data_IF_633836153660
#
_entry.id   IF_633836153660
#
_cell.length_a   1.000
_cell.length_b   1.000
_cell.length_c   1.000
_cell.angle_alpha   90.00
_cell.angle_beta   90.00
_cell.angle_gamma   90.00
#
_symmetry.space_group_name_H-M   'P 1'
#
loop_
_entity.id
_entity.type
_entity.pdbx_description
1 polymer ?
#
# COMPACT_ATOMS: atom_id res chain seq x y z
N UNK A 1 23.32 -13.94 30.73
CA UNK A 1 22.35 -13.29 30.89
C UNK A 1 22.52 -11.83 30.27
N UNK A 2 22.47 -11.78 29.21
CA UNK A 2 22.65 -10.57 28.72
C UNK A 2 21.28 -9.16 28.97
N UNK A 3 22.02 -7.99 29.65
CA UNK A 3 20.86 -7.31 30.04
C UNK A 3 20.23 -6.60 28.63
N UNK A 4 18.78 -6.93 28.93
CA UNK A 4 17.92 -6.14 27.80
C UNK A 4 18.22 -4.41 27.82
N UNK A 5 18.66 -3.84 26.86
CA UNK A 5 18.97 -2.35 26.86
C UNK A 5 17.36 -1.89 27.08
N UNK A 6 17.32 -0.63 28.21
CA UNK A 6 16.34 0.20 29.06
C UNK A 6 15.66 1.07 27.79
N UNK A 7 14.65 0.52 27.43
CA UNK A 7 13.55 1.46 26.46
C UNK A 7 14.12 3.31 26.14
N UNK A 8 14.63 3.59 25.39
CA UNK A 8 14.79 4.97 25.33
C UNK A 8 13.16 6.09 25.53
N UNK A 9 13.43 7.30 25.27
CA UNK A 9 12.24 8.13 25.78
C UNK A 9 10.93 7.08 24.56
N UNK A 10 9.84 7.01 25.43
CA UNK A 10 8.95 6.49 24.39
C UNK A 10 8.55 7.81 23.57
N UNK A 11 8.49 7.89 22.22
CA UNK A 11 7.34 8.72 21.03
C UNK A 11 6.21 8.33 22.05
N UNK A 12 5.27 10.02 21.83
CA UNK A 12 4.17 10.05 22.31
C UNK A 12 3.28 8.63 21.49
N UNK A 13 2.65 8.01 22.33
CA UNK A 13 1.38 7.38 22.06
C UNK A 13 0.79 7.75 20.19
N UNK A 14 0.71 7.11 18.73
CA UNK A 14 0.22 7.65 18.02
C UNK A 14 -1.25 7.38 17.98
N UNK A 15 -1.99 8.07 18.15
CA UNK A 15 -3.45 7.71 18.36
C UNK A 15 -4.30 7.22 16.78
N UNK A 16 -4.31 5.41 17.41
CA UNK A 16 -4.63 4.42 16.51
C UNK A 16 -6.13 5.10 15.35
N UNK A 17 -6.96 5.92 16.46
CA UNK A 17 -7.85 6.90 15.02
C UNK A 17 -6.94 7.37 13.59
N UNK A 18 -5.86 8.16 14.34
CA UNK A 18 -5.49 9.11 13.42
C UNK A 18 -4.81 8.42 12.13
N UNK A 19 -4.12 7.28 12.60
CA UNK A 19 -3.70 6.42 11.63
C UNK A 19 -4.65 5.73 10.81
N UNK A 20 -5.75 5.33 10.95
CA UNK A 20 -6.97 4.61 10.43
C UNK A 20 -7.05 5.86 9.58
N UNK A 21 -7.35 7.10 9.94
CA UNK A 21 -7.68 8.30 9.23
C UNK A 21 -6.85 8.73 8.10
N UNK A 22 -5.62 8.51 8.21
CA UNK A 22 -4.40 8.62 7.13
C UNK A 22 -4.03 7.65 6.56
N UNK A 23 -4.18 6.44 6.96
CA UNK A 23 -4.01 5.38 6.04
C UNK A 23 -4.74 5.04 4.60
N UNK A 24 -3.99 4.53 3.89
CA UNK A 24 -5.37 4.55 2.33
C UNK A 24 -6.33 2.87 2.96
N UNK A 25 -7.57 3.16 2.69
CA UNK A 25 -8.24 1.80 3.24
C UNK A 25 -8.55 1.15 2.13
N UNK A 26 -7.69 0.10 2.28
CA UNK A 26 -7.67 -1.03 0.75
C UNK A 26 -8.21 -1.67 1.12
N UNK A 27 -9.66 -2.68 0.41
CA UNK A 27 -10.53 -3.55 0.93
C UNK A 27 -9.50 -4.71 0.76
N UNK A 28 -9.00 -5.45 1.97
CA UNK A 28 -8.08 -6.15 1.53
C UNK A 28 -8.78 -7.22 2.83
N UNK A 29 -9.06 -8.66 2.51
CA UNK A 29 -9.37 -9.25 3.05
C UNK A 29 -8.61 -9.70 3.97
N UNK A 30 -9.36 -9.78 5.80
CA UNK A 30 -8.45 -10.12 6.92
C UNK A 30 -7.17 -8.47 7.62
N UNK A 31 -7.58 -7.44 6.80
CA UNK A 31 -7.30 -6.20 7.18
C UNK A 31 -7.36 -6.26 8.34
N UNK A 32 -6.19 -5.85 9.50
CA UNK A 32 -6.44 -5.15 10.60
C UNK A 32 -6.97 -4.01 11.68
N UNK A 33 -8.07 -3.25 10.26
CA UNK A 33 -8.12 -2.02 10.66
C UNK A 33 -9.01 -1.78 11.80
N UNK A 34 -9.57 -2.72 11.94
CA UNK A 34 -10.57 -2.65 13.04
C UNK A 34 -10.43 -3.29 14.70
N UNK A 35 -8.91 -3.41 14.17
CA UNK A 35 -8.28 -3.96 15.34
C UNK A 35 -6.86 -3.14 16.31
N UNK A 36 -6.94 -1.37 15.07
CA UNK A 36 -5.72 -0.99 14.88
C UNK A 36 -5.31 -0.23 16.65
N UNK A 37 -6.96 -0.31 17.52
CA UNK A 37 -6.40 0.45 19.10
C UNK A 37 -6.45 -0.73 20.10
N UNK A 38 -6.41 -1.61 19.71
CA UNK A 38 -6.28 -3.30 20.39
C UNK A 38 -4.51 -3.14 20.21
N UNK A 39 -4.16 -3.25 18.94
CA UNK A 39 -2.89 -3.45 18.43
C UNK A 39 -2.02 -2.08 19.14
N UNK A 40 -2.55 -0.84 19.19
CA UNK A 40 -1.68 0.11 19.42
C UNK A 40 -1.45 -0.12 20.97
N UNK A 41 -2.37 -0.88 21.75
CA UNK A 41 -1.98 -0.90 23.10
C UNK A 41 -1.29 -2.10 23.20
N UNK A 42 -1.09 -3.14 22.64
CA UNK A 42 -0.46 -4.07 23.00
C UNK A 42 1.14 -3.86 22.45
N UNK A 43 1.11 -3.16 21.11
CA UNK A 43 2.46 -2.86 21.23
C UNK A 43 3.02 -1.78 22.17
N UNK A 44 2.37 -0.64 22.40
CA UNK A 44 2.83 0.08 23.28
C UNK A 44 3.07 -0.50 24.78
N UNK A 45 2.56 -1.82 24.68
CA UNK A 45 3.18 -2.57 26.51
C UNK A 45 4.24 -3.28 26.46
N UNK A 46 4.50 -3.31 24.70
CA UNK A 46 5.90 -4.28 24.81
C UNK A 46 7.10 -3.63 24.65
N UNK A 47 7.85 -4.02 25.61
CA UNK A 47 9.57 -3.06 25.55
C UNK A 47 10.20 -4.19 24.45
N UNK A 48 10.07 -2.67 22.99
CA UNK A 48 10.90 -3.52 22.15
C UNK A 48 10.70 -2.68 20.96
N UNK A 49 11.94 -2.02 20.10
CA UNK A 49 12.14 -0.58 19.27
C UNK A 49 11.72 -1.65 17.95
N UNK A 50 11.79 -2.89 17.25
CA UNK A 50 11.64 -3.59 16.50
C UNK A 50 10.37 -4.30 16.54
N UNK A 51 9.52 -4.09 15.44
CA UNK A 51 9.03 -4.75 15.07
C UNK A 51 8.74 -5.75 14.03
N UNK A 52 8.45 -7.30 13.69
CA UNK A 52 8.80 -7.96 12.02
C UNK A 52 7.60 -8.44 11.69
N UNK A 53 6.73 -8.17 11.14
CA UNK A 53 5.57 -8.30 10.01
C UNK A 53 5.65 -8.91 9.08
N UNK A 54 5.98 -10.55 9.41
CA UNK A 54 6.23 -11.60 7.78
C UNK A 54 4.92 -11.40 7.03
N UNK A 55 3.52 -11.42 7.71
CA UNK A 55 2.61 -11.51 6.52
C UNK A 55 1.66 -9.67 6.52
N UNK A 56 2.20 -9.25 6.05
CA UNK A 56 2.13 -7.65 6.42
C UNK A 56 1.06 -7.46 5.43
N UNK A 57 0.68 -8.01 4.52
CA UNK A 57 -0.79 -7.80 3.77
C UNK A 57 -1.11 -6.72 3.58
N UNK A 58 -2.38 -5.64 4.04
CA UNK A 58 -2.82 -4.59 3.79
C UNK A 58 -1.64 -3.17 3.98
N UNK A 59 -0.66 -3.78 4.73
CA UNK A 59 0.58 -3.12 5.58
C UNK A 59 -0.20 -2.04 6.73
N UNK A 60 -1.07 -2.04 6.77
CA UNK A 60 -1.75 -1.40 8.35
C UNK A 60 -0.83 -1.70 9.49
N UNK A 61 -0.60 -2.57 9.69
CA UNK A 61 -0.27 -2.88 11.07
C UNK A 61 1.38 -2.14 10.71
N UNK A 62 2.17 -2.50 10.00
CA UNK A 62 3.23 -2.04 9.80
C UNK A 62 3.89 -0.53 9.87
N UNK A 63 2.61 0.32 9.78
CA UNK A 63 2.02 1.56 9.34
C UNK A 63 1.85 2.05 10.63
N UNK A 64 1.26 1.35 11.60
CA UNK A 64 0.94 1.69 12.87
C UNK A 64 2.72 1.46 13.70
N UNK A 65 2.55 0.31 13.66
CA UNK A 65 4.21 0.19 14.46
C UNK A 65 5.37 1.75 14.05
N UNK A 66 5.49 1.71 12.82
CA UNK A 66 5.92 2.84 12.12
C UNK A 66 5.55 4.02 12.72
N UNK A 67 4.67 4.39 13.09
CA UNK A 67 4.19 5.79 13.36
C UNK A 67 4.01 5.89 15.06
N UNK A 68 4.31 4.55 15.59
CA UNK A 68 4.82 4.79 17.09
C UNK A 68 6.41 4.78 17.20
N UNK A 69 6.63 5.10 16.33
CA UNK A 69 8.41 4.89 16.24
C UNK A 69 9.30 3.77 16.43
N UNK A 70 9.16 2.38 15.85
CA UNK A 70 9.13 1.14 15.57
C UNK A 70 10.15 1.08 14.90
N UNK A 71 11.51 0.56 14.79
CA UNK A 71 12.21 -0.26 13.34
C UNK A 71 10.99 -1.27 12.71
N UNK A 72 10.42 -1.10 11.83
CA UNK A 72 9.65 -2.26 10.91
C UNK A 72 10.23 -3.06 9.91
N UNK A 73 10.18 -4.22 9.96
CA UNK A 73 10.61 -5.19 9.00
C UNK A 73 9.29 -5.98 8.56
N UNK A 74 9.52 -5.72 7.26
CA UNK A 74 7.88 -6.22 6.81
C UNK A 74 8.07 -7.20 5.57
N UNK A 75 7.23 -7.81 5.52
CA UNK A 75 7.28 -9.21 4.08
C UNK A 75 5.88 -9.41 3.62
N UNK A 76 5.57 -10.21 2.97
CA UNK A 76 4.51 -10.61 2.53
C UNK A 76 4.79 -11.86 1.19
N UNK A 77 4.19 -12.67 0.89
CA UNK A 77 4.49 -13.54 0.29
C UNK A 77 4.06 -13.44 -1.36
N UNK A 78 3.03 -12.09 -1.33
CA UNK A 78 2.30 -11.27 -2.58
C UNK A 78 3.03 -10.03 -2.57
N UNK A 79 3.69 -9.79 -3.89
CA UNK A 79 4.49 -9.00 -4.08
C UNK A 79 3.60 -6.85 -4.40
N UNK A 80 2.38 -7.47 -4.23
CA UNK A 80 1.48 -5.92 -4.11
C UNK A 80 1.19 -5.44 -2.38
N UNK A 81 1.65 -6.09 -1.49
CA UNK A 81 1.45 -5.88 -0.25
C UNK A 81 2.92 -5.64 0.06
N UNK A 82 3.96 -6.04 -0.41
CA UNK A 82 5.11 -5.71 -0.43
C UNK A 82 5.25 -3.96 -0.78
N UNK A 83 4.45 -3.94 -1.89
CA UNK A 83 4.78 -2.26 -2.86
C UNK A 83 3.96 -1.28 -1.72
N UNK A 84 2.69 -1.72 -1.23
CA UNK A 84 2.00 -1.34 -0.24
C UNK A 84 2.74 -0.92 1.20
N UNK A 85 3.60 -1.17 2.14
CA UNK A 85 4.54 -1.12 2.76
C UNK A 85 5.20 -0.15 2.69
N UNK A 86 6.02 -0.62 1.44
CA UNK A 86 6.93 0.30 0.89
C UNK A 86 6.58 1.70 0.65
N UNK A 87 5.36 2.09 0.10
CA UNK A 87 4.82 3.21 -0.14
C UNK A 87 4.23 4.11 1.33
N UNK A 88 3.63 3.10 1.78
CA UNK A 88 3.43 3.99 3.16
C UNK A 88 4.42 3.52 4.74
N UNK A 89 4.65 2.55 5.22
CA UNK A 89 5.17 2.42 6.35
C UNK A 89 7.16 2.65 6.38
N UNK A 90 7.25 2.18 4.85
CA UNK A 90 8.85 2.72 4.92
C UNK A 90 9.12 3.82 3.78
N UNK A 91 8.09 5.00 4.24
CA UNK A 91 7.95 5.97 3.34
C UNK A 91 8.43 7.64 4.16
N UNK A 92 9.23 8.33 4.20
CA UNK A 92 10.02 9.11 5.04
C UNK A 92 9.17 10.12 4.67
N UNK A 93 8.35 10.70 3.73
CA UNK A 93 7.40 11.42 3.75
C UNK A 93 7.61 11.97 2.28
N UNK A 94 8.32 10.96 1.20
CA UNK A 94 8.02 11.29 -0.18
C UNK A 94 7.03 11.20 -0.87
N UNK A 95 6.41 12.26 -1.41
CA UNK A 95 5.37 12.55 -2.58
C UNK A 95 5.50 12.90 -3.91
N UNK A 96 4.58 11.91 -4.20
CA UNK A 96 4.39 12.27 -5.88
C UNK A 96 3.82 13.91 -6.03
N UNK A 97 4.37 14.23 -7.38
CA UNK A 97 4.35 15.72 -7.79
C UNK A 97 3.28 15.89 -8.78
N UNK A 98 2.97 16.63 -8.94
CA UNK A 98 2.20 17.13 -10.00
C UNK A 98 2.70 16.60 -11.51
N UNK A 99 3.93 17.18 -11.74
CA UNK A 99 4.54 16.32 -12.68
C UNK A 99 4.62 15.01 -12.66
N UNK A 100 4.73 14.21 -12.00
CA UNK A 100 4.42 12.98 -11.33
C UNK A 100 3.65 12.07 -11.82
N UNK A 101 2.26 12.79 -11.64
CA UNK A 101 0.84 12.63 -12.28
C UNK A 101 0.86 12.62 -13.47
N UNK A 102 1.38 13.81 -14.12
CA UNK A 102 1.19 14.64 -15.66
C UNK A 102 2.18 13.28 -16.07
N UNK A 103 3.23 12.89 -15.76
CA UNK A 103 3.94 11.71 -16.38
C UNK A 103 3.29 10.64 -16.50
N UNK A 104 2.69 9.99 -15.32
CA UNK A 104 1.88 8.78 -15.04
C UNK A 104 0.37 8.57 -15.78
N UNK A 105 0.17 9.64 -16.37
CA UNK A 105 -1.47 9.50 -16.80
C UNK A 105 -1.02 10.11 -18.55
N UNK A 106 0.36 10.25 -18.58
CA UNK A 106 0.65 10.37 -19.90
C UNK A 106 0.45 9.28 -20.51
N UNK A 107 0.47 9.37 -22.19
CA UNK A 107 0.98 8.37 -23.27
C UNK A 107 1.29 7.39 -23.17
N UNK A 108 1.24 6.10 -23.55
CA UNK A 108 1.95 5.01 -23.59
C UNK A 108 3.61 5.07 -24.53
N UNK A 109 4.34 5.12 -23.60
CA UNK A 109 5.50 5.27 -24.10
C UNK A 109 6.08 4.19 -25.17
N UNK A 110 6.02 2.54 -24.60
CA UNK A 110 6.29 1.74 -25.39
C UNK A 110 5.19 0.77 -26.28
N UNK A 111 4.05 1.23 -26.67
CA UNK A 111 2.93 0.35 -27.03
C UNK A 111 2.45 -0.61 -26.51
N UNK A 112 3.20 -0.34 -24.99
CA UNK A 112 1.99 -2.35 -24.45
C UNK A 112 0.94 -1.95 -24.61
N UNK A 113 0.76 -3.59 -24.60
CA UNK A 113 -1.18 -3.64 -24.70
C UNK A 113 -1.57 -4.94 -23.68
N UNK A 114 0.10 -5.40 -23.10
CA UNK A 114 -0.62 -6.58 -22.07
C UNK A 114 -1.89 -6.82 -20.99
N UNK A 115 -2.22 -5.50 -20.55
CA UNK A 115 -2.91 -5.15 -19.91
C UNK A 115 -4.35 -5.66 -20.60
N UNK A 116 -4.58 -4.55 -20.97
CA UNK A 116 -5.70 -4.43 -22.25
C UNK A 116 -6.38 -5.65 -23.02
N UNK A 117 -4.89 -5.93 -23.50
CA UNK A 117 -4.83 -7.43 -24.19
C UNK A 117 -5.66 -9.05 -22.87
N UNK A 118 -4.92 -8.52 -21.69
CA UNK A 118 -5.35 -10.20 -21.09
C UNK A 118 -6.33 -9.90 -19.91
N UNK A 119 -6.82 -8.80 -20.00
CA UNK A 119 -8.28 -8.32 -18.84
C UNK A 119 -9.44 -7.67 -19.74
N UNK A 120 -8.96 -7.57 -20.91
CA UNK A 120 -10.33 -7.30 -21.97
C UNK A 120 -11.88 -8.24 -21.16
N UNK A 121 -12.60 -7.47 -21.28
CA UNK A 121 -14.43 -7.44 -21.00
C UNK A 121 -14.20 -8.50 -19.43
N UNK A 122 -13.49 -8.36 -18.65
CA UNK A 122 -12.97 -9.12 -17.35
C UNK A 122 -14.11 -7.95 -16.47
N UNK A 123 -12.94 -7.00 -16.03
CA UNK A 123 -13.54 -6.29 -14.86
C UNK A 123 -13.27 -4.53 -14.82
N UNK A 124 -12.53 -4.20 -15.90
CA UNK A 124 -12.58 -2.92 -15.86
C UNK A 124 -13.10 -2.48 -18.08
N UNK A 125 -13.28 -1.22 -18.21
CA UNK A 125 -13.40 -0.87 -19.08
C UNK A 125 -12.24 -0.77 -20.48
N UNK A 126 -12.30 -0.72 -21.50
CA UNK A 126 -11.11 -0.62 -22.18
C UNK A 126 -10.17 0.78 -22.28
N UNK A 127 -10.79 2.09 -21.58
CA UNK A 127 -10.20 3.40 -21.82
C UNK A 127 -9.28 2.97 -20.11
N UNK A 128 -9.76 2.09 -19.13
CA UNK A 128 -9.38 2.08 -17.75
C UNK A 128 -7.79 1.20 -18.01
N UNK A 129 -8.50 0.34 -18.87
CA UNK A 129 -6.96 -1.19 -19.78
C UNK A 129 -5.86 -0.62 -19.67
N UNK A 130 -6.23 0.55 -20.87
CA UNK A 130 -5.63 1.78 -21.79
C UNK A 130 -4.88 2.66 -20.90
N UNK A 131 -5.25 2.82 -19.35
CA UNK A 131 -4.70 3.56 -18.97
C UNK A 131 -3.51 3.17 -18.17
N UNK A 132 -4.34 1.82 -17.39
CA UNK A 132 -3.21 0.60 -17.28
C UNK A 132 -1.89 0.66 -17.79
N UNK A 133 -1.98 0.53 -19.15
CA UNK A 133 -0.99 0.18 -19.87
C UNK A 133 0.22 0.74 -20.11
N UNK A 134 -0.76 2.62 -20.34
CA UNK A 134 0.09 3.65 -20.45
C UNK A 134 0.71 3.84 -19.32
N UNK A 135 0.27 3.83 -17.74
CA UNK A 135 1.04 4.37 -16.45
C UNK A 135 2.22 3.25 -16.18
N UNK A 136 2.08 1.83 -16.17
CA UNK A 136 3.40 1.02 -16.81
C UNK A 136 4.15 0.82 -17.65
N UNK A 137 3.59 1.48 -19.12
CA UNK A 137 4.90 2.24 -19.79
C UNK A 137 5.87 3.20 -19.38
N UNK A 138 5.41 3.72 -18.64
CA UNK A 138 6.26 5.27 -17.07
C UNK A 138 6.99 4.66 -16.46
N UNK A 139 6.23 3.73 -15.55
CA UNK A 139 6.76 2.90 -14.55
C UNK A 139 7.95 2.04 -14.75
N UNK A 140 7.96 1.74 -15.81
CA UNK A 140 9.31 1.07 -16.27
C UNK A 140 10.91 1.46 -16.30
N UNK A 141 10.26 2.95 -16.04
CA UNK A 141 11.45 3.83 -16.30
C UNK A 141 12.04 4.60 -14.24
N UNK A 142 10.83 3.76 -13.25
CA UNK A 142 11.08 4.85 -12.33
C UNK A 142 11.80 3.55 -11.48
N UNK A 143 12.34 4.13 -10.30
CA UNK A 143 12.39 3.17 -9.71
C UNK A 143 12.01 4.08 -7.77
N UNK A 144 12.51 3.15 -6.62
CA UNK A 144 12.50 3.36 -5.53
C UNK A 144 11.22 3.90 -4.82
N UNK A 145 10.87 4.44 -4.22
CA UNK A 145 9.67 5.18 -3.29
C UNK A 145 8.55 5.79 -4.22
N UNK A 146 8.88 6.28 -5.39
CA UNK A 146 8.41 6.82 -6.27
C UNK A 146 7.77 5.87 -6.74
N UNK A 147 8.44 5.14 -7.64
CA UNK A 147 7.64 3.90 -8.30
C UNK A 147 6.68 3.53 -7.54
N UNK A 148 6.93 2.94 -5.75
CA UNK A 148 6.17 1.85 -5.21
C UNK A 148 5.05 3.45 -5.10
N UNK A 149 4.86 4.54 -4.42
CA UNK A 149 3.68 5.32 -4.40
C UNK A 149 2.84 5.12 -5.56
N UNK A 150 3.29 5.40 -7.12
CA UNK A 150 2.32 5.19 -7.97
C UNK A 150 2.26 4.04 -8.28
N UNK A 151 2.42 3.17 -8.14
CA UNK A 151 2.05 1.53 -8.04
C UNK A 151 0.88 1.42 -7.06
N UNK A 152 0.64 1.60 -5.65
CA UNK A 152 0.06 1.67 -4.86
C UNK A 152 -1.04 2.22 -4.95
N UNK A 153 -0.71 3.74 -5.70
CA UNK A 153 -2.10 4.68 -6.02
C UNK A 153 -2.60 3.81 -7.23
N UNK A 154 -2.09 3.27 -8.11
CA UNK A 154 -3.18 3.09 -9.13
C UNK A 154 -3.82 1.31 -8.62
N UNK A 155 -3.22 0.69 -7.30
CA UNK A 155 -3.74 -0.75 -6.94
C UNK A 155 -4.77 0.09 -6.23
N UNK A 156 -4.97 1.56 -5.41
CA UNK A 156 -6.43 1.50 -4.87
C UNK A 156 -6.83 2.25 -5.56
N UNK A 157 -6.63 3.00 -6.52
CA UNK A 157 -7.53 3.29 -7.64
C UNK A 157 -8.52 2.30 -8.63
N UNK A 158 -7.51 1.17 -8.85
CA UNK A 158 -8.11 0.05 -9.57
C UNK A 158 -8.90 -0.85 -8.56
N UNK A 159 -9.09 -1.13 -7.29
CA UNK A 159 -9.64 -1.36 -6.02
C UNK A 159 -10.58 -0.58 -5.88
N UNK A 160 -11.06 0.47 -5.98
CA UNK A 160 -12.21 1.46 -5.69
C UNK A 160 -13.03 0.94 -6.90
N UNK A 161 -12.93 0.80 -7.72
CA UNK A 161 -13.91 0.43 -8.73
C UNK A 161 -14.36 -0.98 -8.94
N UNK A 162 -14.07 -1.61 -8.14
CA UNK A 162 -14.67 -3.15 -7.68
C UNK A 162 -15.99 -2.44 -6.78
N UNK A 163 -16.74 -3.24 -6.70
CA UNK A 163 -18.03 -2.65 -6.01
C UNK A 163 -17.64 -3.83 -4.52
N UNK A 164 -17.43 -4.91 -4.78
CA UNK A 164 -16.90 -5.00 -2.97
C UNK A 164 -15.41 -5.29 -2.98
N UNK A 165 -14.77 -4.64 -3.48
CA UNK A 165 -12.98 -4.50 -3.31
C UNK A 165 -12.33 -5.80 -3.46
N UNK A 166 -13.19 -6.49 -4.27
CA UNK A 166 -12.92 -8.31 -4.63
C UNK A 166 -12.58 -8.49 -5.96
N UNK A 167 -11.32 -8.95 -6.65
CA UNK A 167 -11.24 -8.84 -7.86
C UNK A 167 -12.22 -10.79 -7.91
N UNK A 168 -13.14 -10.65 -8.46
CA UNK A 168 -14.14 -11.89 -8.62
C UNK A 168 -14.47 -11.28 -10.44
N UNK A 169 -14.42 -12.62 -10.79
CA UNK A 169 -14.93 -12.55 -12.25
C UNK A 169 -16.38 -12.59 -12.34
N UNK A 170 -17.60 -12.69 -11.31
CA UNK A 170 -18.40 -12.81 -10.98
C UNK A 170 -19.41 -11.46 -11.09
N UNK A 171 -17.99 -10.15 -10.82
CA UNK A 171 -18.80 -8.79 -10.75
C UNK A 171 -19.72 -8.63 -11.79
N UNK A 172 -20.86 -7.64 -11.59
CA UNK A 172 -21.61 -6.87 -12.94
C UNK A 172 -20.28 -6.38 -13.53
N UNK A 173 -20.39 -6.59 -14.98
CA UNK A 173 -19.71 -5.65 -15.65
C UNK A 173 -19.96 -4.17 -15.53
N UNK A 174 -18.80 -2.76 -15.12
CA UNK A 174 -19.50 -1.92 -14.99
C UNK A 174 -19.64 -0.98 -16.16
N UNK A 175 -20.74 -0.13 -16.77
CA UNK A 175 -20.99 0.34 -17.71
C UNK A 175 -19.89 1.02 -17.56
#
# INVERSE_FOLDING_TARGET
MAAIPEAGPRAPASDAETVAARYPRLRYMGSKYALLPQLERVLGDLAGVTVADPFSGSGVVSYLAHTMGREVWASDYLAFPCVLTRATAANDGVRLSEEDLNELLGPNRDGRSYISRTYSGILFTPEDLAVLDSAWSVLAAWEGVRRDLAIASLILAAARKQPRGVFTVTAPRYP
#
